data_IF_830604431003
#
_entry.id   IF_830604431003
#
_cell.length_a   1.000
_cell.length_b   1.000
_cell.length_c   1.000
_cell.angle_alpha   90.00
_cell.angle_beta   90.00
_cell.angle_gamma   90.00
#
_symmetry.space_group_name_H-M   'P 1'
#
loop_
_entity.id
_entity.type
_entity.pdbx_description
1 polymer ?
#
# COMPACT_ATOMS: atom_id res chain seq x y z
N UNK A 1 7.56 12.11 11.86
CA UNK A 1 6.84 11.76 10.74
C UNK A 1 6.25 11.02 11.10
N UNK A 2 4.25 11.00 10.43
CA UNK A 2 3.46 9.66 10.74
C UNK A 2 3.86 9.08 9.65
N UNK A 3 4.18 7.73 9.86
CA UNK A 3 4.00 6.28 9.23
C UNK A 3 2.61 6.38 8.81
N UNK A 4 2.22 5.78 7.42
CA UNK A 4 1.11 4.85 7.13
C UNK A 4 0.90 3.53 6.08
N UNK A 5 0.41 2.78 6.24
CA UNK A 5 0.33 2.00 5.49
C UNK A 5 -1.20 1.52 4.22
N UNK A 6 -0.86 1.67 3.40
CA UNK A 6 -2.00 1.77 1.87
C UNK A 6 -1.74 0.29 1.32
N UNK A 7 -2.78 -0.21 1.61
CA UNK A 7 -3.14 -1.25 1.03
C UNK A 7 -3.70 -1.45 -0.03
N UNK A 8 -3.48 -1.75 -1.31
CA UNK A 8 -3.43 -1.63 -2.86
C UNK A 8 -3.14 -0.37 -2.96
N UNK A 9 -2.03 0.39 -2.69
CA UNK A 9 -1.70 1.74 -2.82
C UNK A 9 -0.68 1.68 -4.36
N UNK A 10 -0.95 0.76 -5.10
CA UNK A 10 -0.74 0.89 -6.53
C UNK A 10 -1.34 0.96 -7.77
N UNK A 11 -2.78 1.06 -7.43
CA UNK A 11 -4.01 1.76 -8.45
C UNK A 11 -4.75 2.63 -7.77
N UNK A 12 -5.58 3.12 -9.31
CA UNK A 12 -7.01 3.77 -8.35
C UNK A 12 -7.24 4.70 -7.12
N UNK A 13 -7.75 4.90 -6.51
CA UNK A 13 -7.58 5.71 -4.94
C UNK A 13 -6.53 5.43 -4.29
N UNK A 14 -6.38 3.81 -3.84
CA UNK A 14 -5.11 3.80 -3.19
C UNK A 14 -3.83 4.58 -3.33
N UNK A 15 -3.52 4.49 -5.17
CA UNK A 15 -2.41 5.21 -5.46
C UNK A 15 -3.03 6.70 -5.23
N UNK A 16 -3.63 7.21 -5.48
CA UNK A 16 -3.91 8.49 -5.31
C UNK A 16 -3.85 9.12 -4.16
N UNK A 17 -4.54 8.00 -3.10
CA UNK A 17 -4.26 8.37 -1.23
C UNK A 17 -2.42 8.39 -0.75
N UNK A 18 -1.69 7.69 -1.79
CA UNK A 18 -0.45 6.95 -1.29
C UNK A 18 0.27 8.07 -1.57
N UNK A 19 0.21 8.63 -3.07
CA UNK A 19 0.46 10.45 -3.24
C UNK A 19 0.43 11.46 -2.33
N UNK A 20 -0.70 11.74 -2.19
CA UNK A 20 -1.15 12.60 -1.23
C UNK A 20 -1.07 12.56 0.15
N UNK A 21 -0.89 11.43 0.65
CA UNK A 21 -0.22 11.33 2.48
C UNK A 21 1.57 10.93 2.36
N UNK A 22 2.04 11.06 1.38
CA UNK A 22 3.23 11.46 0.94
C UNK A 22 3.71 13.14 0.75
N UNK A 23 2.77 13.84 0.26
CA UNK A 23 2.68 15.26 -0.16
C UNK A 23 2.11 15.89 1.14
N UNK A 24 1.52 15.32 1.97
CA UNK A 24 1.56 15.80 3.20
C UNK A 24 2.36 15.30 4.34
N UNK A 25 3.57 14.59 3.97
CA UNK A 25 4.83 14.48 5.12
C UNK A 25 4.90 13.41 5.17
N UNK A 26 3.87 12.29 5.50
CA UNK A 26 3.72 11.00 6.28
C UNK A 26 4.71 9.95 5.49
N UNK A 27 5.69 9.24 6.07
CA UNK A 27 6.11 8.22 5.35
C UNK A 27 4.92 6.90 5.28
N UNK A 28 5.11 6.99 4.26
CA UNK A 28 3.79 5.81 3.34
C UNK A 28 4.67 4.80 2.77
N UNK A 29 4.08 3.78 3.71
CA UNK A 29 3.83 2.23 3.33
C UNK A 29 3.13 1.65 2.21
N UNK A 30 3.44 1.15 0.94
CA UNK A 30 3.01 1.13 -0.30
C UNK A 30 2.86 -0.27 -0.25
N UNK A 31 1.59 -0.93 -0.06
CA UNK A 31 1.15 -2.23 -0.14
C UNK A 31 0.65 -2.63 -2.08
N UNK A 32 1.14 -3.59 -2.71
CA UNK A 32 0.64 -4.22 -3.55
C UNK A 32 1.34 -5.98 -4.02
N UNK A 33 0.18 -5.98 -4.90
CA UNK A 33 1.02 -7.70 -5.39
C UNK A 33 2.02 -7.86 -6.43
N UNK A 34 1.85 -6.86 -7.12
CA UNK A 34 3.13 -6.59 -8.58
C UNK A 34 4.28 -6.08 -8.13
N UNK A 35 5.47 -6.35 -7.81
CA UNK A 35 6.71 -5.76 -7.38
C UNK A 35 7.28 -4.79 -7.88
N UNK A 36 6.64 -4.61 -9.78
CA UNK A 36 6.92 -3.64 -10.82
C UNK A 36 6.18 -2.42 -9.83
N UNK A 37 5.07 -2.48 -9.74
CA UNK A 37 3.95 -1.34 -9.64
C UNK A 37 4.34 -1.00 -7.88
N UNK A 38 4.82 -1.80 -7.09
CA UNK A 38 5.11 -1.51 -5.77
C UNK A 38 6.17 0.00 -5.95
N UNK A 39 7.61 -0.84 -6.61
CA UNK A 39 8.26 -0.32 -7.09
C UNK A 39 8.39 1.07 -7.83
N UNK A 40 7.56 1.33 -8.82
CA UNK A 40 7.46 2.53 -9.49
C UNK A 40 6.34 3.59 -8.70
N UNK A 41 5.58 3.41 -7.62
CA UNK A 41 5.24 4.12 -6.77
C UNK A 41 6.29 5.12 -5.75
N UNK A 42 6.72 4.00 -5.05
CA UNK A 42 7.95 4.20 -4.33
C UNK A 42 8.69 5.00 -4.88
N UNK A 43 9.45 4.91 -6.44
CA UNK A 43 10.41 5.70 -6.65
C UNK A 43 9.71 7.37 -7.27
N UNK A 44 8.05 6.79 -7.48
CA UNK A 44 7.27 8.14 -7.92
C UNK A 44 7.76 8.85 -6.78
N UNK A 45 7.05 8.59 -5.64
CA UNK A 45 6.69 9.40 -4.49
C UNK A 45 8.63 9.99 -3.68
N UNK A 46 9.59 8.97 -4.19
CA UNK A 46 10.66 9.51 -3.68
C UNK A 46 11.27 10.36 -4.62
N UNK A 47 10.83 10.34 -5.59
CA UNK A 47 11.30 11.68 -6.85
C UNK A 47 10.97 13.27 -6.60
N UNK A 48 9.46 12.93 -5.88
CA UNK A 48 9.22 14.15 -5.11
C UNK A 48 9.21 14.82 -3.97
N UNK A 49 10.62 13.88 -3.36
CA UNK A 49 10.83 14.39 -1.84
C UNK A 49 10.74 14.01 -0.98
N UNK A 50 9.41 12.67 -0.95
CA UNK A 50 8.99 11.94 -0.46
C UNK A 50 9.30 10.94 0.38
N UNK A 51 8.71 9.83 1.24
CA UNK A 51 9.37 8.95 1.89
C UNK A 51 8.36 7.96 1.74
N UNK A 52 8.94 6.35 1.15
CA UNK A 52 7.65 5.67 0.77
C UNK A 52 8.83 4.06 0.93
N UNK A 53 7.89 3.47 1.44
CA UNK A 53 8.98 2.13 1.25
C UNK A 53 7.65 0.90 0.87
N UNK A 54 8.12 -0.02 0.19
CA UNK A 54 7.28 -1.13 -0.95
C UNK A 54 7.15 -2.13 0.53
N UNK A 55 6.07 -2.73 -0.28
CA UNK A 55 5.26 -4.20 0.80
C UNK A 55 5.15 -4.90 -0.43
N UNK A 56 5.23 -6.03 -0.93
CA UNK A 56 4.29 -7.29 -1.71
C UNK A 56 4.18 -7.80 -1.06
N UNK A 57 2.59 -8.25 -0.75
CA UNK A 57 1.69 -9.65 -0.22
C UNK A 57 0.54 -9.58 -0.84
N UNK A 58 0.04 -10.99 -0.95
CA UNK A 58 -1.26 -11.48 -1.30
C UNK A 58 -1.97 -11.51 -0.07
N UNK A 59 -3.15 -10.11 0.39
CA UNK A 59 -4.20 -10.23 1.14
C UNK A 59 -5.15 -11.28 0.81
N UNK A 60 -5.36 -12.24 -0.22
CA UNK A 60 -5.61 -13.72 0.12
C UNK A 60 -5.33 -14.31 0.41
N UNK A 61 -4.12 -14.66 0.93
CA UNK A 61 -3.48 -15.80 1.98
C UNK A 61 -2.77 -15.16 3.36
N UNK A 62 -3.51 -15.80 3.94
CA UNK A 62 -3.49 -15.71 5.44
C UNK A 62 -1.83 -15.62 5.70
N UNK A 63 -1.42 -16.65 5.36
CA UNK A 63 0.15 -16.69 5.00
C UNK A 63 0.98 -15.45 4.71
N UNK A 64 0.72 -14.68 3.73
CA UNK A 64 1.37 -13.51 3.15
C UNK A 64 0.81 -12.33 4.32
N UNK A 65 -0.76 -12.17 4.86
CA UNK A 65 -0.62 -11.11 5.76
C UNK A 65 0.16 -11.27 7.07
N UNK A 66 0.19 -12.38 7.41
CA UNK A 66 1.37 -12.51 8.20
C UNK A 66 3.01 -12.36 8.34
N UNK A 67 3.20 -12.42 7.39
CA UNK A 67 4.61 -11.97 7.03
C UNK A 67 4.93 -10.92 6.59
N UNK A 68 3.69 -10.38 5.95
CA UNK A 68 3.51 -8.56 5.54
C UNK A 68 3.29 -8.24 7.30
N UNK A 69 2.48 -8.55 8.01
CA UNK A 69 2.79 -7.92 9.52
C UNK A 69 3.79 -7.93 10.57
N UNK A 70 4.60 -9.08 9.80
CA UNK A 70 5.98 -9.31 10.68
C UNK A 70 6.90 -8.18 9.93
N UNK A 71 6.90 -8.22 8.62
CA UNK A 71 8.11 -7.42 7.95
C UNK A 71 7.61 -5.88 8.03
N UNK A 72 6.49 -5.38 8.17
CA UNK A 72 6.06 -3.88 8.76
C UNK A 72 6.65 -3.68 9.94
N UNK A 73 6.09 -4.56 11.02
CA UNK A 73 6.80 -4.52 12.10
C UNK A 73 8.18 -4.44 12.59
N UNK A 74 9.13 -5.27 11.53
CA UNK A 74 10.33 -4.89 11.95
C UNK A 74 10.84 -4.00 11.12
N UNK A 75 10.38 -2.94 10.08
CA UNK A 75 11.43 -2.12 10.12
C UNK A 75 10.24 -0.63 10.76
N UNK A 76 9.26 -0.68 10.64
CA UNK A 76 8.02 -0.12 11.39
C UNK A 76 7.55 -0.20 12.94
N UNK A 77 8.03 0.48 14.08
CA UNK A 77 8.18 0.14 15.53
C UNK A 77 6.86 0.53 15.75
N UNK A 78 5.94 1.55 15.16
CA UNK A 78 4.78 2.45 15.25
C UNK A 78 4.05 2.42 13.47
N UNK A 79 2.73 2.42 13.69
CA UNK A 79 1.94 2.84 12.21
C UNK A 79 1.31 3.57 12.87
N UNK A 80 0.79 4.95 12.50
CA UNK A 80 0.06 5.94 12.91
C UNK A 80 -1.37 6.15 12.06
N UNK A 81 -1.11 5.15 11.32
CA UNK A 81 -2.83 4.76 9.93
C UNK A 81 -2.36 3.60 9.36
N UNK A 82 -3.49 2.92 8.83
CA UNK A 82 -3.40 1.82 8.13
C UNK A 82 -4.82 2.04 7.01
N UNK A 83 -4.54 2.42 6.01
CA UNK A 83 -5.71 2.37 5.23
C UNK A 83 -6.02 0.82 4.40
N UNK A 84 -7.28 0.55 4.52
CA UNK A 84 -7.44 -1.05 4.07
C UNK A 84 -8.26 -0.36 2.48
N UNK A 85 -7.60 -0.42 1.64
CA UNK A 85 -7.68 0.07 0.45
C UNK A 85 -7.65 -1.33 -0.58
N UNK A 86 -7.09 -2.41 -0.24
CA UNK A 86 -6.87 -3.17 -1.43
C UNK A 86 -8.10 -3.98 -1.91
N UNK A 87 -8.53 -3.99 -2.62
CA UNK A 87 -10.31 -4.97 -3.02
C UNK A 87 -9.76 -5.17 -4.42
N UNK A 88 -11.02 -6.40 -4.50
CA UNK A 88 -10.85 -6.84 -6.22
C UNK A 88 -11.99 -7.63 -6.59
N UNK A 89 -12.65 -6.46 -7.51
CA UNK A 89 -14.34 -7.21 -8.20
C UNK A 89 -13.83 -8.16 -9.36
N UNK A 90 -14.23 -8.81 -9.50
CA UNK A 90 -14.18 -10.02 -10.54
C UNK A 90 -15.98 -10.09 -10.75
N UNK A 91 -17.26 -9.67 -10.35
CA UNK A 91 -18.20 -9.68 -10.96
C UNK A 91 -18.32 -8.30 -12.22
N UNK A 92 -19.31 -8.78 -12.94
CA UNK A 92 -20.12 -7.67 -14.31
C UNK A 92 -20.82 -6.55 -13.07
N UNK A 93 -21.40 -5.67 -14.00
CA UNK A 93 -22.08 -5.00 -12.73
C UNK A 93 -23.32 -4.98 -13.14
N UNK A 94 -24.03 -5.98 -13.70
CA UNK A 94 -25.23 -6.37 -14.14
C UNK A 94 -26.25 -7.05 -13.36
N UNK A 95 -25.17 -7.42 -11.98
CA UNK A 95 -25.52 -7.72 -10.51
C UNK A 95 -26.00 -9.17 -10.51
N UNK A 96 -26.62 -10.02 -12.03
CA UNK A 96 -26.46 -11.60 -11.76
C UNK A 96 -25.52 -12.57 -11.33
N UNK A 97 -25.27 -13.09 -10.23
CA UNK A 97 -24.49 -13.90 -9.88
C UNK A 97 -24.24 -15.42 -10.74
#
# INVERSE_FOLDING_TARGET
>A
MPTTLVTGGTAGLGLAAAHHLAAKGHHVLVHGRTPAKVDAVVHAIAAKGGHADGYVADLSSMSDVRKLGDNVAKGHPSLDGLLNNAGSFDGDYTGER
#
